data_IF_266061013002
#
_entry.id   IF_266061013002
#
_cell.length_a   1.000
_cell.length_b   1.000
_cell.length_c   1.000
_cell.angle_alpha   90.00
_cell.angle_beta   90.00
_cell.angle_gamma   90.00
#
_symmetry.space_group_name_H-M   'P 1'
#
loop_
_entity.id
_entity.type
_entity.pdbx_description
1 polymer ?
#
# COMPACT_ATOMS: atom_id res chain seq x y z
N UNK A 1 -1.39 -10.40 9.26
CA UNK A 1 -1.26 -12.03 9.45
C UNK A 1 -2.13 -12.55 9.37
N UNK A 2 -3.42 -12.22 9.95
CA UNK A 2 -4.98 -12.61 10.11
C UNK A 2 -5.98 -12.56 8.18
N UNK A 3 -4.85 -11.96 7.11
CA UNK A 3 -5.95 -11.74 6.11
C UNK A 3 -5.87 -13.63 5.77
N UNK A 4 -4.98 -14.31 5.76
CA UNK A 4 -4.80 -15.51 5.23
C UNK A 4 -5.96 -16.46 5.63
N UNK A 5 -5.87 -16.76 6.70
CA UNK A 5 -7.25 -17.81 7.68
C UNK A 5 -8.51 -17.22 7.37
N UNK A 6 -8.70 -15.66 7.61
CA UNK A 6 -10.03 -15.40 8.25
C UNK A 6 -10.73 -14.99 6.72
N UNK A 7 -9.42 -15.40 5.45
CA UNK A 7 -9.96 -15.38 4.19
C UNK A 7 -10.74 -16.56 3.83
N UNK A 8 -9.71 -17.40 3.80
CA UNK A 8 -9.84 -19.02 3.29
C UNK A 8 -11.14 -19.35 4.37
N UNK A 9 -11.50 -19.36 5.14
CA UNK A 9 -12.24 -19.21 6.03
C UNK A 9 -13.67 -18.56 5.57
N UNK A 10 -13.75 -17.77 4.75
CA UNK A 10 -15.00 -16.94 4.25
C UNK A 10 -14.97 -17.81 3.08
N UNK A 11 -14.13 -17.92 2.23
CA UNK A 11 -14.16 -18.59 1.14
C UNK A 11 -14.84 -20.03 0.80
N UNK A 12 -14.13 -21.01 1.84
CA UNK A 12 -14.59 -22.26 2.27
C UNK A 12 -16.49 -22.38 2.67
N UNK A 13 -16.88 -20.85 3.34
CA UNK A 13 -17.95 -20.54 3.67
C UNK A 13 -19.10 -20.46 2.69
N UNK A 14 -18.48 -20.64 1.39
CA UNK A 14 -19.12 -19.65 0.26
C UNK A 14 -19.76 -18.01 -0.13
N UNK A 15 -18.74 -17.41 1.24
CA UNK A 15 -18.91 -15.85 1.02
C UNK A 15 -17.83 -14.89 0.08
N UNK A 16 -18.69 -14.18 -0.25
CA UNK A 16 -17.46 -13.09 -1.78
C UNK A 16 -16.38 -12.63 -0.84
N UNK A 17 -15.36 -12.27 -0.94
CA UNK A 17 -15.11 -11.49 0.01
C UNK A 17 -14.31 -10.19 -0.48
N UNK A 18 -14.31 -9.13 -0.08
CA UNK A 18 -13.19 -7.80 -0.34
C UNK A 18 -12.06 -7.42 0.39
N UNK A 19 -10.97 -8.32 -0.28
CA UNK A 19 -9.41 -8.52 0.99
C UNK A 19 -9.00 -7.30 0.64
N UNK A 20 -8.66 -6.72 2.09
CA UNK A 20 -7.52 -5.52 1.60
C UNK A 20 -5.88 -6.03 1.82
N UNK A 21 -5.25 -5.13 1.07
CA UNK A 21 -3.77 -5.24 0.54
C UNK A 21 -2.75 -5.16 1.85
N UNK A 22 -1.81 -6.30 2.06
CA UNK A 22 -1.54 -7.36 1.32
C UNK A 22 -2.11 -8.69 1.50
N UNK A 23 -2.48 -9.49 0.12
CA UNK A 23 -3.21 -10.92 0.03
C UNK A 23 -2.51 -11.56 1.58
N UNK A 24 -1.56 -11.84 1.37
CA UNK A 24 -0.91 -11.88 2.26
C UNK A 24 0.36 -11.59 2.97
N UNK A 25 1.08 -12.15 3.96
CA UNK A 25 2.19 -12.02 3.96
C UNK A 25 3.66 -12.42 3.74
N UNK A 26 3.08 -13.79 3.21
CA UNK A 26 4.56 -14.79 2.51
C UNK A 26 3.50 -15.60 1.00
N UNK A 27 4.31 -16.12 0.25
CA UNK A 27 3.75 -16.42 -0.77
C UNK A 27 2.65 -17.61 -0.73
N UNK A 28 3.39 -18.56 0.67
CA UNK A 28 2.25 -19.68 0.12
C UNK A 28 1.09 -19.33 0.90
N UNK A 29 1.01 -18.12 1.95
CA UNK A 29 0.19 -18.03 2.50
C UNK A 29 -1.21 -16.97 0.95
N UNK A 30 -0.36 -16.24 -0.01
CA UNK A 30 -1.42 -16.00 -0.79
C UNK A 30 -1.60 -16.59 -2.12
N UNK A 31 -0.46 -17.93 -2.24
CA UNK A 31 -1.18 -19.09 -3.03
C UNK A 31 -2.26 -19.84 -2.42
N UNK A 32 -2.04 -19.96 -1.03
CA UNK A 32 -3.83 -20.47 0.10
C UNK A 32 -4.95 -19.91 -0.43
N UNK A 33 -4.46 -18.43 -0.73
CA UNK A 33 -5.91 -17.93 -0.55
C UNK A 33 -6.15 -17.83 -2.00
N UNK A 34 -5.70 -17.80 -2.68
CA UNK A 34 -5.98 -18.23 -4.53
C UNK A 34 -6.64 -19.39 -4.84
N UNK A 35 -6.01 -20.63 -4.62
CA UNK A 35 -6.16 -21.75 -4.69
C UNK A 35 -7.84 -21.78 -3.96
N UNK A 36 -7.90 -21.55 -2.89
CA UNK A 36 -9.08 -21.59 -1.57
C UNK A 36 -9.87 -21.20 -2.80
N UNK A 37 -10.14 -19.36 -3.08
CA UNK A 37 -10.70 -18.87 -3.94
C UNK A 37 -11.31 -19.71 -5.36
N UNK A 38 -10.23 -19.99 -6.21
CA UNK A 38 -10.21 -21.05 -7.16
C UNK A 38 -11.19 -22.51 -7.06
N UNK A 39 -10.80 -23.13 -5.97
CA UNK A 39 -11.34 -24.51 -5.41
C UNK A 39 -13.01 -24.30 -4.90
N UNK A 40 -13.46 -23.33 -4.47
CA UNK A 40 -14.45 -22.57 -3.68
C UNK A 40 -15.59 -21.85 -4.71
N UNK A 41 -14.76 -21.35 -5.76
CA UNK A 41 -15.31 -20.41 -6.77
C UNK A 41 -16.34 -19.30 -6.46
N UNK A 42 -16.15 -19.14 -4.87
CA UNK A 42 -16.61 -17.68 -4.14
C UNK A 42 -15.98 -16.65 -4.36
N UNK A 43 -16.38 -15.72 -4.91
CA UNK A 43 -15.63 -14.15 -5.44
C UNK A 43 -14.64 -13.69 -4.77
N UNK A 44 -13.25 -13.05 -5.23
CA UNK A 44 -12.74 -12.76 -4.07
C UNK A 44 -11.86 -11.51 -5.01
N UNK A 45 -11.99 -10.23 -4.32
CA UNK A 45 -11.23 -8.79 -4.87
C UNK A 45 -10.06 -8.68 -3.98
N UNK A 46 -8.65 -8.20 -4.48
CA UNK A 46 -8.00 -7.83 -3.35
C UNK A 46 -8.17 -6.07 -3.71
N UNK A 47 -7.68 -5.20 -2.64
CA UNK A 47 -8.43 -3.93 -2.92
C UNK A 47 -6.90 -3.63 -2.94
N UNK A 48 -6.45 -3.31 -4.09
CA UNK A 48 -5.87 -2.49 -4.66
C UNK A 48 -6.38 -1.22 -5.52
N UNK A 49 -7.04 -0.91 -4.45
CA UNK A 49 -7.25 0.72 -4.99
C UNK A 49 -6.86 1.73 -5.60
N UNK A 50 -5.27 1.54 -5.36
CA UNK A 50 -4.84 2.68 -6.10
C UNK A 50 -5.41 2.81 -7.84
N UNK A 51 -5.89 1.44 -8.38
CA UNK A 51 -5.88 1.59 -9.68
C UNK A 51 -7.08 2.33 -9.98
N UNK A 52 -8.15 2.72 -9.17
CA UNK A 52 -9.47 3.77 -8.87
C UNK A 52 -9.04 4.97 -8.87
N UNK A 53 -7.82 5.86 -8.74
CA UNK A 53 -7.66 6.24 -8.30
C UNK A 53 -7.60 7.46 -10.28
N UNK A 54 -8.14 8.37 -10.14
CA UNK A 54 -9.01 9.55 -10.86
C UNK A 54 -7.03 9.40 -12.21
N UNK A 55 -6.34 10.07 -11.01
CA UNK A 55 -5.05 10.36 -11.90
C UNK A 55 -4.58 8.68 -12.48
N UNK A 56 -4.64 7.74 -12.16
CA UNK A 56 -4.13 6.31 -12.65
C UNK A 56 -4.97 5.93 -13.57
N UNK A 57 -6.16 6.08 -13.03
CA UNK A 57 -7.05 5.61 -14.39
C UNK A 57 -7.20 6.70 -16.07
N UNK A 58 -6.74 8.13 -15.46
CA UNK A 58 -6.28 8.66 -16.76
C UNK A 58 -5.20 8.25 -17.25
N UNK A 59 -3.82 8.40 -16.52
CA UNK A 59 -2.98 7.71 -17.04
C UNK A 59 -2.83 6.44 -17.59
N UNK A 60 -3.29 5.52 -17.16
CA UNK A 60 -3.88 4.09 -17.67
C UNK A 60 -4.68 4.04 -19.41
N UNK A 61 -5.61 5.21 -19.16
CA UNK A 61 -6.35 5.51 -20.76
C UNK A 61 -5.08 6.11 -21.61
N UNK A 62 -4.48 7.37 -21.23
CA UNK A 62 -3.43 7.81 -22.34
C UNK A 62 -2.82 6.61 -22.90
N UNK A 63 -2.03 5.69 -21.42
CA UNK A 63 -1.37 4.79 -22.29
C UNK A 63 -2.19 3.97 -23.36
N UNK A 64 -3.43 3.52 -22.98
CA UNK A 64 -4.07 2.22 -24.18
C UNK A 64 -4.80 2.92 -24.90
N UNK A 65 -4.40 4.83 -25.22
CA UNK A 65 -5.34 4.90 -26.64
C UNK A 65 -3.67 5.61 -27.39
N UNK A 66 -2.74 4.81 -26.70
CA UNK A 66 -1.52 5.02 -27.36
C UNK A 66 -0.78 6.58 -27.68
N UNK A 67 -1.59 7.19 -27.10
CA UNK A 67 -0.96 8.93 -26.85
C UNK A 67 0.46 9.32 -26.57
N UNK A 68 1.07 8.03 -25.86
CA UNK A 68 2.50 7.98 -25.42
C UNK A 68 3.64 7.54 -26.07
N UNK A 69 2.84 6.03 -27.24
CA UNK A 69 3.62 5.20 -27.23
C UNK A 69 3.50 4.03 -26.56
N UNK A 70 5.01 3.39 -26.65
CA UNK A 70 4.75 1.96 -25.67
C UNK A 70 5.18 2.30 -24.64
N UNK A 71 5.18 1.67 -23.54
CA UNK A 71 5.75 2.52 -22.16
C UNK A 71 6.62 1.40 -22.20
N UNK A 72 8.26 1.91 -22.46
CA UNK A 72 9.53 1.10 -22.32
C UNK A 72 10.32 1.70 -20.65
N UNK A 73 9.93 2.24 -19.87
CA UNK A 73 10.46 2.30 -18.74
C UNK A 73 9.52 3.26 -17.78
N UNK A 74 9.44 2.66 -16.46
CA UNK A 74 8.40 3.30 -15.47
C UNK A 74 9.19 3.65 -14.30
N UNK A 75 9.44 5.10 -13.74
CA UNK A 75 9.85 5.66 -12.76
C UNK A 75 8.90 6.09 -11.31
N UNK A 76 8.97 5.18 -10.53
CA UNK A 76 8.31 5.34 -9.50
C UNK A 76 9.03 5.90 -8.24
N UNK A 77 8.42 6.87 -7.56
CA UNK A 77 8.71 7.82 -6.52
C UNK A 77 8.12 7.89 -5.28
N UNK A 78 7.73 7.27 -3.76
CA UNK A 78 6.94 7.35 -3.11
C UNK A 78 7.77 7.60 -1.85
N UNK A 79 7.22 9.17 -1.29
CA UNK A 79 7.59 9.59 -0.34
C UNK A 79 6.68 9.32 0.76
N UNK A 80 6.82 8.82 1.49
CA UNK A 80 5.76 8.81 2.76
C UNK A 80 6.41 9.78 3.80
N UNK A 81 5.39 11.14 3.67
CA UNK A 81 5.76 12.44 4.60
C UNK A 81 4.87 12.18 5.79
N UNK A 82 3.56 12.26 5.83
CA UNK A 82 2.72 11.95 7.08
C UNK A 82 2.07 10.83 7.25
N UNK A 83 2.39 10.35 8.34
CA UNK A 83 1.81 8.89 9.22
C UNK A 83 3.15 7.76 9.02
N UNK A 84 3.97 8.36 7.97
CA UNK A 84 5.00 7.16 7.47
C UNK A 84 5.21 6.35 8.83
N UNK A 85 5.41 7.48 10.33
CA UNK A 85 5.87 6.79 11.68
C UNK A 85 5.22 5.87 11.82
N UNK A 86 3.66 5.68 11.81
CA UNK A 86 2.51 4.39 11.98
C UNK A 86 3.17 3.30 11.30
N UNK A 87 4.04 3.23 10.17
CA UNK A 87 4.51 1.74 10.01
C UNK A 87 5.51 1.46 10.81
N UNK A 88 6.08 2.36 11.75
CA UNK A 88 6.75 1.70 12.50
C UNK A 88 6.74 1.77 13.84
N UNK A 89 5.40 1.78 14.58
CA UNK A 89 4.69 1.68 15.51
C UNK A 89 4.14 0.58 16.00
N UNK A 90 4.41 -0.17 16.74
CA UNK A 90 3.03 -1.45 17.30
C UNK A 90 3.34 -2.38 16.54
N UNK A 91 2.15 -3.49 16.36
CA UNK A 91 2.42 -4.58 15.24
C UNK A 91 2.54 -4.08 13.55
N UNK A 92 2.87 -2.85 13.34
CA UNK A 92 2.94 -2.50 12.04
C UNK A 92 4.56 -2.44 11.83
N UNK A 93 5.28 -2.59 12.89
CA UNK A 93 7.04 -2.66 13.65
C UNK A 93 7.66 -3.76 13.40
N UNK A 94 6.71 -4.67 13.76
CA UNK A 94 6.63 -6.07 14.10
C UNK A 94 6.46 -7.09 12.68
N UNK A 95 8.03 -7.42 12.38
CA UNK A 95 8.35 -7.68 10.88
C UNK A 95 7.79 -9.20 10.69
N UNK A 96 7.39 -9.98 11.73
CA UNK A 96 6.89 -11.34 11.74
C UNK A 96 5.42 -11.27 11.36
N UNK A 97 5.03 -9.94 11.85
CA UNK A 97 3.32 -9.71 11.08
C UNK A 97 3.10 -9.23 10.25
N UNK A 98 4.30 -8.40 9.48
CA UNK A 98 3.94 -7.33 8.14
C UNK A 98 5.12 -7.55 7.29
N UNK A 99 5.91 -8.40 7.41
CA UNK A 99 7.70 -8.35 6.73
C UNK A 99 8.31 -6.81 6.15
N UNK A 100 7.38 -6.40 6.47
CA UNK A 100 7.78 -4.52 6.36
C UNK A 100 7.27 -3.74 5.15
N UNK A 101 8.03 -2.88 5.26
CA UNK A 101 7.32 -1.36 4.50
C UNK A 101 7.42 -1.83 3.47
N UNK A 102 7.95 -2.40 2.32
CA UNK A 102 8.17 -2.65 1.05
C UNK A 102 6.67 -3.76 0.60
N UNK A 103 6.16 -4.41 1.62
CA UNK A 103 5.28 -5.36 1.29
C UNK A 103 3.69 -4.45 1.78
N UNK A 104 4.06 -3.68 2.93
CA UNK A 104 2.85 -3.06 3.56
C UNK A 104 2.51 -1.97 2.58
N UNK A 105 3.51 -0.86 2.30
CA UNK A 105 3.04 0.08 1.67
C UNK A 105 3.53 0.32 0.14
N UNK A 106 4.10 -0.51 -0.67
CA UNK A 106 4.66 -0.02 -1.91
C UNK A 106 4.59 -1.39 -2.81
N UNK A 107 3.20 -2.19 -1.93
CA UNK A 107 2.45 -3.50 -2.75
C UNK A 107 1.66 -2.48 -4.03
N UNK A 108 0.98 -1.15 -3.37
CA UNK A 108 -0.15 -0.40 -4.52
C UNK A 108 1.09 -0.18 -5.54
N UNK A 109 2.44 0.59 -4.73
CA UNK A 109 3.20 1.25 -6.34
C UNK A 109 3.63 0.15 -7.61
N UNK A 110 4.17 -1.03 -7.00
CA UNK A 110 3.99 -1.86 -7.46
C UNK A 110 3.10 -3.00 -8.68
N UNK A 111 1.89 -2.92 -8.12
CA UNK A 111 0.48 -3.05 -8.58
C UNK A 111 0.21 -1.87 -9.44
N UNK A 112 0.46 -0.74 -9.42
CA UNK A 112 0.35 0.33 -10.32
C UNK A 112 1.77 0.28 -11.44
N UNK A 113 2.45 0.09 -11.51
CA UNK A 113 3.46 -0.30 -12.67
C UNK A 113 3.20 -1.08 -13.23
N UNK A 114 2.92 -2.52 -12.68
CA UNK A 114 2.66 -3.65 -13.96
C UNK A 114 1.04 -3.36 -14.18
N UNK A 115 0.30 -2.50 -13.67
CA UNK A 115 -0.92 -2.14 -13.97
C UNK A 115 -0.80 -1.38 -15.45
N UNK A 116 0.27 -0.45 -15.31
CA UNK A 116 0.48 0.55 -16.32
C UNK A 116 1.21 0.18 -17.43
N UNK A 117 1.97 -0.97 -17.04
CA UNK A 117 3.24 -1.61 -18.27
C UNK A 117 2.29 -2.29 -19.16
N UNK A 118 1.81 -3.09 -17.95
CA UNK A 118 0.70 -4.68 -18.79
C UNK A 118 1.68 -5.35 -18.90
N UNK A 119 2.61 -5.66 -17.71
CA UNK A 119 4.00 -6.32 -17.81
C UNK A 119 3.95 -6.90 -15.94
N UNK A 120 4.63 -7.59 -15.92
CA UNK A 120 5.06 -8.19 -14.37
C UNK A 120 7.18 -8.06 -14.59
N UNK A 121 7.78 -8.38 -13.64
CA UNK A 121 8.70 -8.22 -13.22
C UNK A 121 9.40 -9.54 -13.74
N UNK A 122 10.22 -9.34 -14.13
CA UNK A 122 11.26 -10.45 -14.79
C UNK A 122 12.18 -11.03 -13.48
N UNK A 123 12.78 -9.79 -13.47
CA UNK A 123 13.96 -10.23 -12.08
C UNK A 123 13.46 -8.84 -11.44
N UNK A 124 14.05 -8.85 -9.90
CA UNK A 124 13.81 -7.89 -8.98
C UNK A 124 14.97 -7.47 -7.91
N UNK A 125 15.62 -6.55 -7.94
CA UNK A 125 16.87 -6.50 -6.84
C UNK A 125 16.23 -5.45 -5.89
N UNK A 126 16.06 -5.64 -5.07
CA UNK A 126 15.89 -4.89 -3.64
C UNK A 126 16.83 -4.17 -2.78
N UNK A 127 17.45 -3.19 -2.53
CA UNK A 127 18.52 -2.63 -1.35
C UNK A 127 17.46 -1.16 -0.75
N UNK A 128 17.77 -1.57 0.82
CA UNK A 128 17.16 -0.89 1.61
C UNK A 128 17.58 -0.56 3.24
N UNK A 129 17.88 0.38 3.77
CA UNK A 129 17.93 0.63 5.07
C UNK A 129 17.21 1.42 5.96
N UNK A 130 17.11 1.06 7.58
CA UNK A 130 16.19 2.08 8.24
C UNK A 130 17.55 3.52 8.60
N UNK A 131 17.41 4.34 7.57
CA UNK A 131 18.19 5.80 8.16
C UNK A 131 17.70 6.49 9.01
N UNK A 132 16.35 6.99 9.22
CA UNK A 132 15.89 7.50 10.47
C UNK A 132 15.49 6.19 11.33
N UNK A 133 14.41 5.56 11.33
CA UNK A 133 13.45 4.84 12.54
C UNK A 133 14.41 3.85 13.06
N UNK A 134 15.77 3.29 12.06
CA UNK A 134 16.32 2.59 12.52
C UNK A 134 16.92 2.53 14.17
N UNK A 135 17.42 3.98 14.38
CA UNK A 135 17.96 4.50 15.71
C UNK A 135 16.96 4.46 16.77
N UNK A 136 16.08 4.50 16.35
CA UNK A 136 14.72 3.99 17.54
C UNK A 136 14.68 3.10 18.33
N UNK A 137 14.90 3.10 19.52
CA UNK A 137 15.49 2.06 20.94
C UNK A 137 14.16 1.70 21.51
N UNK A 138 12.75 2.36 21.87
CA UNK A 138 11.48 2.37 22.33
C UNK A 138 10.70 1.70 20.98
N UNK A 139 9.79 1.26 20.71
CA UNK A 139 8.89 0.67 19.84
C UNK A 139 7.59 0.42 20.39
N UNK A 140 7.62 0.57 21.84
CA UNK A 140 6.35 0.60 22.68
C UNK A 140 4.87 1.17 22.19
N UNK A 141 5.17 1.94 21.01
CA UNK A 141 3.76 2.90 20.83
C UNK A 141 3.37 3.97 21.98
N UNK A 142 4.50 4.14 22.86
CA UNK A 142 4.50 5.21 23.78
C UNK A 142 4.96 6.40 23.27
N UNK A 143 4.51 7.33 22.03
CA UNK A 143 4.56 8.79 21.83
C UNK A 143 5.54 9.69 22.34
N UNK A 144 7.13 8.91 22.43
CA UNK A 144 8.24 9.91 22.23
C UNK A 144 8.02 11.25 21.57
N UNK A 145 7.99 12.65 22.33
CA UNK A 145 8.39 13.54 21.31
C UNK A 145 9.57 13.77 20.78
N UNK A 146 9.21 13.29 19.31
CA UNK A 146 9.37 12.75 18.16
C UNK A 146 9.70 14.77 17.65
N UNK A 147 10.52 15.40 16.87
CA UNK A 147 10.16 16.68 16.64
C UNK A 147 8.87 16.18 14.65
N UNK A 148 8.69 15.28 15.00
CA UNK A 148 7.48 14.99 14.14
C UNK A 148 6.53 14.78 14.90
N UNK A 149 6.08 14.79 15.89
CA UNK A 149 5.20 14.45 16.87
C UNK A 149 4.20 15.37 16.20
N UNK A 150 4.47 16.92 16.77
CA UNK A 150 3.94 17.73 16.90
C UNK A 150 2.68 18.21 14.84
N UNK A 151 3.42 17.29 13.45
CA UNK A 151 3.06 17.32 12.63
C UNK A 151 1.81 16.64 12.12
N UNK A 152 1.76 15.88 13.24
CA UNK A 152 0.84 14.45 12.61
C UNK A 152 0.09 14.42 13.83
N UNK A 153 -0.57 15.25 14.43
CA UNK A 153 -1.61 15.45 15.17
C UNK A 153 -3.16 15.17 14.42
N UNK A 154 -3.72 14.09 14.34
CA UNK A 154 -4.81 13.86 13.70
C UNK A 154 -6.04 15.57 14.05
N UNK A 155 -5.82 16.17 14.62
CA UNK A 155 -6.70 17.17 15.34
C UNK A 155 -6.05 18.84 14.70
N UNK A 156 -4.56 18.64 14.12
CA UNK A 156 -4.04 19.88 13.65
C UNK A 156 -3.61 19.28 12.03
N UNK A 157 -4.30 18.49 11.32
CA UNK A 157 -3.87 17.94 9.89
C UNK A 157 -5.34 18.99 9.14
N UNK A 158 -4.30 19.22 8.23
CA UNK A 158 -2.83 19.50 7.45
C UNK A 158 -2.61 21.09 8.58
N UNK A 159 -1.25 21.18 8.66
CA UNK A 159 -1.41 22.31 9.77
C UNK A 159 -1.16 23.38 8.45
N UNK A 160 -1.53 24.23 8.98
CA UNK A 160 -1.53 25.94 8.27
C UNK A 160 -0.51 26.76 7.79
N UNK A 161 0.69 26.27 8.08
CA UNK A 161 2.19 26.47 8.05
C UNK A 161 2.92 25.78 6.65
N UNK A 162 1.77 24.89 6.23
CA UNK A 162 2.51 24.03 5.00
C UNK A 162 1.16 24.36 4.04
N UNK A 163 -0.01 24.54 4.11
CA UNK A 163 -0.17 25.34 3.28
C UNK A 163 -0.48 26.05 2.42
N UNK A 164 -0.09 27.03 1.95
CA UNK A 164 0.47 28.16 1.23
C UNK A 164 -1.14 27.18 -0.46
N UNK A 165 -1.17 26.24 0.14
CA UNK A 165 -2.42 25.82 -0.49
C UNK A 165 -3.65 25.77 0.37
N UNK A 166 -4.66 25.85 -0.05
CA UNK A 166 -5.92 25.88 -0.15
C UNK A 166 -6.01 24.37 0.88
N UNK A 167 -6.48 24.09 1.86
CA UNK A 167 -6.84 23.18 2.64
C UNK A 167 -8.08 22.30 2.24
N UNK A 168 -8.69 22.66 1.33
CA UNK A 168 -9.90 22.10 0.81
C UNK A 168 -9.23 21.05 -0.23
N UNK A 169 -8.40 21.32 -1.09
CA UNK A 169 -7.63 20.33 -2.06
C UNK A 169 -7.73 19.07 -0.70
N UNK A 170 -8.37 18.50 -0.55
CA UNK A 170 -8.77 17.30 -0.02
C UNK A 170 -7.73 16.03 -0.57
N UNK A 171 -7.05 15.29 0.04
CA UNK A 171 -6.47 14.05 -0.72
C UNK A 171 -7.71 13.42 -1.12
N UNK A 172 -8.70 13.64 -0.50
CA UNK A 172 -10.03 12.86 -1.45
C UNK A 172 -10.41 13.69 -2.50
N UNK A 173 -10.51 14.73 -2.65
CA UNK A 173 -10.45 15.00 -3.95
C UNK A 173 -9.47 14.64 -5.52
N UNK A 174 -8.44 14.33 -5.08
CA UNK A 174 -7.39 13.92 -5.69
C UNK A 174 -7.65 12.39 -5.75
N UNK A 175 -8.53 11.30 -4.99
CA UNK A 175 -9.01 10.42 -5.12
C UNK A 175 -10.38 10.21 -5.87
N UNK A 176 -10.83 10.89 -6.54
CA UNK A 176 -12.04 11.37 -7.09
C UNK A 176 -11.52 10.99 -8.91
#
# INVERSE_FOLDING_TARGET
DTHEDITCQLLEAGVGVYLEKPIAITIEGADRVLETAYRTRAPLYVGHNMRHMAVVRILRQVIRDGLIGEVRAIWCRHFVGNGGDYYFKDWHADRSRTTGLLLQKAAHDIDVMNWLSDSVPERVVGMGDLMVYGKLTDRSGQRRDSVMSDWFSLDNWPPESLTGLNPVIDVEDLSM
#
